data_IF_506170386457
#
_entry.id   IF_506170386457
#
_cell.length_a   1.000
_cell.length_b   1.000
_cell.length_c   1.000
_cell.angle_alpha   90.00
_cell.angle_beta   90.00
_cell.angle_gamma   90.00
#
_symmetry.space_group_name_H-M   'P 1'
#
loop_
_entity.id
_entity.type
_entity.pdbx_description
1 polymer ?
#
# COMPACT_ATOMS: atom_id res chain seq x y z
N UNK A 1 10.77 -16.64 4.62
CA UNK A 1 11.03 -15.98 6.21
C UNK A 1 9.49 -16.12 6.55
N UNK A 2 9.15 -15.90 7.76
CA UNK A 2 7.87 -15.82 8.46
C UNK A 2 7.66 -13.83 9.02
N UNK A 3 6.31 -13.94 8.12
CA UNK A 3 6.86 -11.85 8.50
C UNK A 3 5.36 -11.64 9.69
N UNK A 4 5.34 -10.75 10.68
CA UNK A 4 4.96 -10.22 11.10
C UNK A 4 4.39 -8.87 11.21
N UNK A 5 3.37 -8.14 11.11
CA UNK A 5 3.00 -6.77 11.07
C UNK A 5 2.40 -6.27 12.71
N UNK A 6 2.56 -5.56 13.19
CA UNK A 6 1.76 -5.20 14.06
C UNK A 6 0.90 -4.04 14.08
N UNK A 7 -0.39 -3.70 14.30
CA UNK A 7 -1.02 -2.51 14.28
C UNK A 7 -1.17 -1.50 15.00
N UNK A 8 -0.36 -0.44 14.81
CA UNK A 8 -0.42 0.99 15.59
C UNK A 8 -1.16 1.47 15.48
N UNK A 9 -1.78 2.39 16.60
CA UNK A 9 -2.58 3.46 16.40
C UNK A 9 -2.25 4.53 15.62
N UNK A 10 -0.91 4.99 14.90
CA UNK A 10 -0.96 6.06 14.31
C UNK A 10 -0.82 5.01 12.92
N UNK A 11 -0.59 3.72 12.46
CA UNK A 11 -1.23 3.39 11.02
C UNK A 11 -2.66 3.44 10.79
N UNK A 12 -3.75 3.70 12.10
CA UNK A 12 -5.15 3.71 11.90
C UNK A 12 -5.39 5.74 11.65
N UNK A 13 -4.89 6.45 11.97
CA UNK A 13 -4.68 7.95 12.22
C UNK A 13 -4.50 7.76 10.43
N UNK A 14 -3.34 7.65 10.02
CA UNK A 14 -2.97 7.47 8.61
C UNK A 14 -3.57 7.30 7.53
N UNK A 15 -4.47 5.91 7.92
CA UNK A 15 -5.82 5.75 7.19
C UNK A 15 -7.07 6.44 7.03
N UNK A 16 -6.90 7.39 8.50
CA UNK A 16 -8.34 8.06 8.54
C UNK A 16 -7.83 9.59 7.13
N UNK A 17 -6.51 9.68 7.53
CA UNK A 17 -6.24 10.96 6.77
C UNK A 17 -6.43 10.82 5.21
N UNK A 18 -6.49 9.63 4.54
CA UNK A 18 -6.51 9.67 3.16
C UNK A 18 -7.81 9.66 2.93
N UNK A 19 -8.44 10.13 1.52
CA UNK A 19 -9.21 10.31 0.53
C UNK A 19 -10.11 8.35 0.28
N UNK A 20 -11.92 8.57 0.67
CA UNK A 20 -12.30 7.33 1.30
C UNK A 20 -12.01 6.50 0.24
N UNK A 21 -12.01 6.76 -0.65
CA UNK A 21 -11.78 5.25 -2.14
C UNK A 21 -10.08 4.90 -1.90
N UNK A 22 -9.50 5.69 -1.27
CA UNK A 22 -8.06 5.13 -1.18
C UNK A 22 -8.26 4.22 0.57
N UNK A 23 -8.85 4.87 1.54
CA UNK A 23 -8.70 4.19 2.56
C UNK A 23 -9.36 2.90 2.53
N UNK A 24 -11.02 2.63 2.22
CA UNK A 24 -11.26 1.30 2.10
C UNK A 24 -10.38 0.10 1.07
N UNK A 25 -9.74 0.70 0.27
CA UNK A 25 -8.77 -0.13 -0.79
C UNK A 25 -7.84 -0.77 0.50
N UNK A 26 -6.99 0.30 1.38
CA UNK A 26 -6.01 0.03 2.05
C UNK A 26 -6.20 -1.19 3.42
N UNK A 27 -7.90 -0.69 3.55
CA UNK A 27 -8.46 -1.20 5.01
C UNK A 27 -8.53 -2.64 4.44
N UNK A 28 -8.78 -3.15 3.48
CA UNK A 28 -9.22 -4.26 2.85
C UNK A 28 -8.12 -5.56 2.96
N UNK A 29 -6.87 -4.65 2.41
CA UNK A 29 -5.63 -5.18 2.58
C UNK A 29 -5.06 -5.36 4.09
N UNK A 30 -5.49 -4.21 4.96
CA UNK A 30 -4.67 -4.47 6.00
C UNK A 30 -5.71 -5.89 6.71
N UNK A 31 -6.94 -5.41 6.56
CA UNK A 31 -7.86 -7.05 7.01
C UNK A 31 -7.46 -8.29 6.25
N UNK A 32 -7.03 -8.33 5.29
CA UNK A 32 -6.58 -9.72 5.08
C UNK A 32 -5.42 -9.92 5.02
N UNK A 33 -4.32 -8.91 5.95
CA UNK A 33 -2.84 -9.44 6.32
C UNK A 33 -2.92 -9.61 7.54
N UNK A 34 -4.03 -9.45 8.63
CA UNK A 34 -4.59 -9.08 9.39
C UNK A 34 -5.05 -10.62 10.04
N UNK A 35 -6.21 -11.19 8.88
CA UNK A 35 -6.50 -12.54 9.15
C UNK A 35 -5.61 -14.08 8.42
N UNK A 36 -4.94 -13.57 7.49
CA UNK A 36 -3.85 -14.17 7.13
C UNK A 36 -2.93 -14.45 7.43
N UNK A 37 -2.13 -13.72 7.64
CA UNK A 37 -0.30 -13.15 7.55
C UNK A 37 -0.12 -12.28 6.28
N UNK A 38 0.87 -12.29 6.49
CA UNK A 38 1.62 -12.01 5.19
C UNK A 38 1.68 -13.21 4.57
N UNK A 39 1.13 -13.66 3.05
CA UNK A 39 1.49 -14.66 2.35
C UNK A 39 2.75 -14.32 1.62
N UNK A 40 3.11 -15.66 1.11
CA UNK A 40 4.03 -15.45 0.11
C UNK A 40 3.91 -15.02 -1.23
N UNK A 41 2.21 -15.28 -1.47
CA UNK A 41 1.63 -14.53 -2.92
C UNK A 41 1.77 -13.23 -2.55
N UNK A 42 1.45 -12.39 -1.19
CA UNK A 42 1.36 -11.01 -1.22
C UNK A 42 3.02 -10.56 -1.28
N UNK A 43 4.00 -10.94 -1.02
CA UNK A 43 5.25 -10.44 -0.92
C UNK A 43 5.81 -10.70 -2.21
N UNK A 44 5.69 -11.69 -3.23
CA UNK A 44 5.63 -11.62 -4.84
C UNK A 44 5.66 -10.89 -5.14
N UNK A 45 3.79 -10.31 -5.26
CA UNK A 45 3.18 -9.24 -5.47
C UNK A 45 3.38 -8.18 -5.44
N UNK A 46 3.72 -8.02 -4.21
CA UNK A 46 3.46 -6.37 -3.57
C UNK A 46 4.69 -6.20 -2.73
N UNK A 47 5.37 -7.28 -2.16
CA UNK A 47 7.01 -7.27 -1.97
C UNK A 47 8.24 -6.25 -2.73
N UNK A 48 8.73 -5.39 -1.82
CA UNK A 48 9.80 -4.21 -2.28
C UNK A 48 10.80 -4.82 -1.08
N UNK A 49 11.97 -4.79 -1.37
CA UNK A 49 13.19 -4.79 0.16
C UNK A 49 13.89 -3.34 -0.48
N UNK A 50 14.20 -3.19 0.54
CA UNK A 50 14.79 -1.46 0.84
C UNK A 50 16.18 -1.78 0.96
N UNK A 51 17.58 -2.25 0.05
CA UNK A 51 18.48 -2.65 1.03
C UNK A 51 19.29 -1.27 1.66
N UNK A 52 18.87 -0.98 1.86
CA UNK A 52 19.32 0.69 2.73
C UNK A 52 19.00 0.76 4.06
N UNK A 53 17.69 -0.25 4.23
CA UNK A 53 16.63 0.19 5.37
C UNK A 53 17.04 -1.22 5.94
N UNK A 54 17.47 -2.55 5.22
CA UNK A 54 17.26 -3.75 5.64
C UNK A 54 15.71 -4.52 5.58
N UNK A 55 15.19 -3.51 5.42
CA UNK A 55 13.60 -3.84 5.71
C UNK A 55 12.44 -4.18 4.21
N UNK A 56 11.87 -5.03 4.41
CA UNK A 56 11.00 -6.05 3.70
C UNK A 56 9.97 -4.83 3.36
N UNK A 57 9.29 -4.20 2.35
CA UNK A 57 7.98 -3.72 2.37
C UNK A 57 6.94 -4.15 1.68
N UNK A 58 5.65 -4.17 1.70
CA UNK A 58 4.37 -4.49 1.04
C UNK A 58 3.87 -3.04 0.86
N UNK A 59 4.23 -2.90 -0.86
CA UNK A 59 3.87 -1.57 -1.51
C UNK A 59 2.75 -1.76 -2.78
N UNK A 60 1.33 -1.47 -2.49
CA UNK A 60 0.38 -1.96 -3.04
C UNK A 60 -0.15 -0.25 -3.97
N UNK A 61 -0.89 -0.33 -5.02
CA UNK A 61 -1.31 1.41 -5.45
C UNK A 61 -3.10 1.21 -4.54
N UNK A 62 -2.96 2.49 -4.48
CA UNK A 62 -4.27 2.38 -3.73
C UNK A 62 -5.10 3.29 -4.22
N UNK A 63 -4.93 4.45 -5.72
CA UNK A 63 -5.53 4.86 -6.46
C UNK A 63 -4.46 5.26 -7.69
N UNK A 64 -5.51 4.96 -8.51
CA UNK A 64 -5.12 5.42 -9.49
C UNK A 64 -5.76 6.68 -10.71
N UNK A 65 -5.61 8.10 -9.94
CA UNK A 65 -5.67 9.38 -10.45
C UNK A 65 -5.38 9.23 -12.32
N UNK A 66 -6.44 9.42 -13.46
CA UNK A 66 -6.28 9.71 -14.54
C UNK A 66 -6.64 11.12 -14.70
N UNK A 67 -6.28 12.14 -15.10
CA UNK A 67 -6.82 13.55 -15.39
C UNK A 67 -6.54 14.01 -16.40
N UNK A 68 -7.87 15.09 -17.07
CA UNK A 68 -7.28 15.40 -18.23
C UNK A 68 -6.13 16.78 -18.56
N UNK A 69 -5.16 17.18 -19.22
CA UNK A 69 -4.49 18.17 -18.68
C UNK A 69 -5.77 19.13 -19.67
N UNK A 70 -5.22 20.42 -19.09
CA UNK A 70 -6.28 21.61 -19.26
C UNK A 70 -5.90 21.89 -20.81
N UNK A 71 -6.81 21.58 -21.72
CA UNK A 71 -6.77 21.90 -23.14
C UNK A 71 -6.18 20.87 -24.24
N UNK A 72 -6.22 19.37 -23.68
CA UNK A 72 -6.41 18.31 -24.26
C UNK A 72 -6.80 17.29 -24.03
N UNK A 73 -7.60 16.46 -25.34
CA UNK A 73 -8.36 15.38 -25.24
C UNK A 73 -7.39 14.55 -25.30
N UNK A 74 -5.81 14.62 -25.62
CA UNK A 74 -4.83 13.15 -25.48
C UNK A 74 -4.42 13.39 -24.65
N UNK A 75 -3.88 14.25 -24.04
CA UNK A 75 -2.73 14.05 -22.94
C UNK A 75 -4.18 13.93 -21.63
N UNK A 76 -3.12 12.93 -20.86
CA UNK A 76 -4.08 12.47 -19.82
C UNK A 76 -2.64 12.35 -18.45
N UNK A 77 -2.72 13.27 -17.18
CA UNK A 77 -1.83 12.44 -16.38
C UNK A 77 -2.42 11.62 -15.90
N UNK A 78 -0.89 10.45 -15.58
CA UNK A 78 -1.81 9.49 -14.54
C UNK A 78 -0.71 9.38 -13.25
N UNK A 79 -1.48 9.80 -11.91
CA UNK A 79 -0.82 9.76 -10.88
C UNK A 79 -1.47 8.30 -9.52
N UNK A 80 -0.09 7.23 -10.13
CA UNK A 80 -0.35 6.14 -9.22
C UNK A 80 0.22 6.75 -7.49
N UNK A 81 -0.78 6.46 -6.40
CA UNK A 81 -0.70 6.44 -5.40
C UNK A 81 -0.47 5.27 -4.70
N UNK A 82 0.57 4.69 -4.10
CA UNK A 82 0.94 3.79 -3.25
C UNK A 82 0.96 3.40 -1.98
N UNK A 83 0.67 2.65 -1.02
CA UNK A 83 0.76 2.92 0.32
C UNK A 83 1.45 1.71 0.44
N UNK A 84 2.47 1.87 1.57
CA UNK A 84 3.46 1.17 1.95
C UNK A 84 3.31 0.66 3.17
N UNK A 85 3.52 -0.72 3.65
CA UNK A 85 3.87 -1.54 4.85
C UNK A 85 5.24 -2.10 5.00
N UNK A 86 5.75 -1.39 5.82
CA UNK A 86 7.29 -2.30 6.47
C UNK A 86 6.41 -3.71 7.39
N UNK A 87 6.97 -4.37 6.70
CA UNK A 87 7.24 -5.92 7.55
C UNK A 87 7.92 -6.17 8.42
N UNK A 88 8.06 -7.00 9.58
CA UNK A 88 9.20 -7.26 10.82
C UNK A 88 9.20 -8.64 10.16
N UNK A 89 10.50 -8.90 10.42
CA UNK A 89 11.45 -10.34 10.62
C UNK A 89 11.04 -10.91 11.95
N UNK A 90 10.06 -12.66 11.75
CA UNK A 90 9.65 -13.18 12.89
C UNK A 90 11.04 -13.57 14.00
#
# INVERSE_FOLDING_TARGET
MRYKREFTKQNFEELLEMPYGRMVKAAAILQLIEEEGVTPEMIEKWGEYDEKDGVMYLVFEVEDITEGVNGSEFFKRRDILDYCIALSEL
#
